data_IF_494545753835
#
_entry.id   IF_494545753835
#
_cell.length_a   1.000
_cell.length_b   1.000
_cell.length_c   1.000
_cell.angle_alpha   90.00
_cell.angle_beta   90.00
_cell.angle_gamma   90.00
#
_symmetry.space_group_name_H-M   'P 1'
#
loop_
_entity.id
_entity.type
_entity.pdbx_description
1 polymer ?
#
# COMPACT_ATOMS: atom_id res chain seq x y z
N UNK A 1 -16.74 13.98 -14.46
CA UNK A 1 -16.11 12.85 -14.75
C UNK A 1 -16.29 11.66 -13.73
N UNK A 2 -14.75 12.45 -12.22
CA UNK A 2 -15.03 11.43 -11.59
C UNK A 2 -16.13 10.41 -10.75
N UNK A 3 -17.10 11.24 -10.42
CA UNK A 3 -18.28 10.51 -9.80
C UNK A 3 -18.79 9.32 -10.36
N UNK A 4 -18.99 9.19 -12.03
CA UNK A 4 -19.37 8.27 -13.05
C UNK A 4 -18.37 7.08 -12.79
N UNK A 5 -17.10 6.89 -12.55
CA UNK A 5 -15.69 5.77 -12.43
C UNK A 5 -15.99 5.59 -11.22
N UNK A 6 -16.44 6.22 -10.37
CA UNK A 6 -16.76 5.43 -8.91
C UNK A 6 -18.09 4.40 -8.59
N UNK A 7 -18.82 4.39 -9.79
CA UNK A 7 -19.95 3.86 -9.92
C UNK A 7 -20.19 2.83 -10.37
N UNK A 8 -18.76 2.27 -11.40
CA UNK A 8 -18.33 1.85 -12.03
C UNK A 8 -18.40 0.25 -11.96
N UNK A 9 -18.48 -0.79 -12.04
CA UNK A 9 -18.75 -2.35 -11.83
C UNK A 9 -17.07 -2.25 -11.47
N UNK A 10 -16.53 -2.97 -10.49
CA UNK A 10 -15.21 -3.27 -9.94
C UNK A 10 -14.41 -3.51 -11.26
N UNK A 11 -14.94 -4.91 -12.04
CA UNK A 11 -14.40 -5.84 -12.91
C UNK A 11 -13.92 -4.50 -14.49
N UNK A 12 -14.62 -3.22 -14.33
CA UNK A 12 -14.77 -2.35 -15.32
C UNK A 12 -12.87 -1.73 -15.00
N UNK A 13 -13.31 -1.36 -13.48
CA UNK A 13 -11.59 -0.36 -13.04
C UNK A 13 -11.13 -1.79 -13.33
N UNK A 14 -10.96 -2.90 -13.18
CA UNK A 14 -9.36 -3.59 -13.53
C UNK A 14 -9.40 -3.91 -14.59
N UNK A 15 -10.32 -4.00 -15.78
CA UNK A 15 -9.68 -3.59 -16.95
C UNK A 15 -9.41 -2.67 -17.75
N UNK A 16 -10.01 -1.45 -17.05
CA UNK A 16 -9.12 0.13 -17.30
C UNK A 16 -7.84 -0.12 -16.64
N UNK A 17 -7.49 -0.71 -15.53
CA UNK A 17 -5.74 -0.27 -14.66
C UNK A 17 -5.01 -0.98 -15.33
N UNK A 18 -5.72 -2.74 -16.27
CA UNK A 18 -4.86 -3.49 -17.06
C UNK A 18 -3.79 -2.93 -17.63
N UNK A 19 -3.76 -2.08 -18.60
CA UNK A 19 -2.95 -1.62 -19.59
C UNK A 19 -1.86 -0.90 -19.21
N UNK A 20 -2.16 0.17 -17.92
CA UNK A 20 -1.29 0.68 -16.32
C UNK A 20 -0.34 -0.27 -16.20
N UNK A 21 -0.77 -1.28 -15.30
CA UNK A 21 0.51 -2.15 -15.31
C UNK A 21 0.89 -3.33 -15.70
N UNK A 22 0.58 -3.31 -16.73
CA UNK A 22 0.89 -3.96 -18.23
C UNK A 22 2.22 -3.21 -18.39
N UNK A 23 2.08 -2.42 -18.83
CA UNK A 23 3.20 -1.15 -19.17
C UNK A 23 4.05 -0.68 -18.18
N UNK A 24 3.77 -0.84 -16.51
CA UNK A 24 4.88 -1.16 -15.81
C UNK A 24 5.55 -2.34 -15.51
N UNK A 25 4.75 -3.20 -15.65
CA UNK A 25 5.37 -4.50 -15.38
C UNK A 25 6.63 -4.46 -17.06
N UNK A 26 6.19 -4.30 -18.02
CA UNK A 26 7.05 -4.33 -19.23
C UNK A 26 8.30 -3.26 -18.98
N UNK A 27 8.17 -1.97 -18.78
CA UNK A 27 9.19 -1.32 -18.34
C UNK A 27 10.03 -1.42 -17.32
N UNK A 28 9.68 -2.24 -16.22
CA UNK A 28 10.20 -3.01 -15.12
C UNK A 28 11.34 -4.13 -16.27
N UNK A 29 10.42 -4.72 -16.48
CA UNK A 29 10.95 -6.01 -17.25
C UNK A 29 12.24 -5.73 -18.68
N UNK A 30 12.16 -4.60 -18.68
CA UNK A 30 13.39 -3.91 -20.42
C UNK A 30 13.82 -3.70 -19.02
N UNK A 31 14.02 -3.28 -17.73
CA UNK A 31 15.12 -2.69 -17.26
C UNK A 31 16.17 -3.70 -16.52
N UNK A 32 15.18 -4.94 -16.12
CA UNK A 32 15.71 -6.42 -15.49
C UNK A 32 16.55 -6.92 -16.69
N UNK A 33 15.90 -6.99 -17.82
CA UNK A 33 16.43 -8.19 -19.24
C UNK A 33 17.53 -8.24 -19.53
N UNK A 34 18.78 -6.81 -19.53
CA UNK A 34 19.96 -6.77 -19.64
C UNK A 34 20.69 -7.55 -19.13
N UNK A 35 20.15 -7.57 -17.55
CA UNK A 35 20.83 -8.02 -16.34
C UNK A 35 20.74 -9.38 -15.99
N UNK A 36 19.80 -10.60 -16.53
CA UNK A 36 19.29 -11.69 -16.80
C UNK A 36 20.23 -12.63 -17.59
N UNK A 37 20.87 -11.92 -18.62
CA UNK A 37 21.27 -12.89 -19.05
C UNK A 37 20.63 -13.61 -20.42
N UNK A 38 19.50 -13.98 -20.21
CA UNK A 38 18.47 -14.16 -21.20
C UNK A 38 18.23 -13.16 -22.23
N UNK A 39 18.27 -13.35 -23.27
CA UNK A 39 17.73 -12.15 -24.99
C UNK A 39 16.48 -12.40 -25.42
N UNK A 40 15.97 -11.90 -24.31
CA UNK A 40 14.37 -12.59 -24.87
C UNK A 40 13.67 -11.76 -25.72
N UNK A 41 13.18 -11.23 -26.88
CA UNK A 41 13.04 -10.57 -27.75
C UNK A 41 11.44 -9.69 -27.21
N UNK A 42 11.56 -8.78 -27.66
CA UNK A 42 10.72 -7.60 -26.99
C UNK A 42 9.01 -8.31 -27.23
N UNK A 43 8.78 -8.88 -28.19
CA UNK A 43 7.91 -9.67 -27.99
C UNK A 43 7.61 -10.56 -26.35
N UNK A 44 8.22 -11.22 -26.66
CA UNK A 44 8.30 -12.43 -25.57
C UNK A 44 8.27 -11.63 -24.29
N UNK A 45 9.04 -10.20 -23.99
CA UNK A 45 8.64 -9.81 -23.03
C UNK A 45 7.48 -8.61 -22.96
N UNK A 46 6.42 -8.75 -24.06
CA UNK A 46 5.75 -7.89 -24.07
C UNK A 46 4.69 -8.80 -23.55
N UNK A 47 4.71 -9.98 -23.96
CA UNK A 47 3.65 -11.17 -23.76
C UNK A 47 3.35 -11.76 -22.32
N UNK A 48 4.88 -11.54 -21.62
CA UNK A 48 4.75 -12.14 -19.94
C UNK A 48 4.95 -10.77 -18.95
N UNK A 49 4.27 -9.39 -19.59
CA UNK A 49 4.38 -8.37 -18.80
C UNK A 49 2.52 -8.06 -19.30
N UNK A 50 2.02 -8.56 -20.14
CA UNK A 50 0.31 -8.69 -20.68
C UNK A 50 -0.01 -9.91 -19.89
N UNK A 51 0.06 -10.65 -19.76
CA UNK A 51 0.03 -11.94 -18.42
C UNK A 51 0.25 -11.22 -17.27
N UNK A 52 0.81 -11.25 -17.02
CA UNK A 52 1.27 -10.67 -15.70
C UNK A 52 0.57 -9.58 -14.94
N UNK A 53 0.24 -8.62 -16.04
CA UNK A 53 -0.64 -7.37 -16.12
C UNK A 53 -1.88 -7.60 -15.68
N UNK A 54 -2.15 -9.02 -16.22
CA UNK A 54 -4.12 -9.04 -16.16
C UNK A 54 -3.80 -9.76 -14.94
N UNK A 55 -3.26 -10.49 -14.25
CA UNK A 55 -3.12 -11.46 -12.72
C UNK A 55 -2.88 -10.04 -12.11
N UNK A 56 -2.22 -9.55 -11.72
CA UNK A 56 -1.78 -8.63 -10.80
C UNK A 56 -2.97 -7.05 -10.70
N UNK A 57 -3.37 -6.86 -12.10
CA UNK A 57 -4.23 -5.76 -12.26
C UNK A 57 -5.66 -5.84 -11.65
N UNK A 58 -5.77 -6.66 -11.40
CA UNK A 58 -7.97 -6.61 -10.74
C UNK A 58 -7.47 -6.84 -9.47
N UNK A 59 -6.41 -7.69 -8.89
CA UNK A 59 -6.74 -8.02 -7.76
C UNK A 59 -5.53 -6.70 -6.94
N UNK A 60 -5.08 -5.74 -7.25
CA UNK A 60 -4.84 -4.51 -6.64
C UNK A 60 -5.66 -3.32 -7.01
N UNK A 61 -6.82 -3.72 -7.47
CA UNK A 61 -8.02 -2.82 -7.81
C UNK A 61 -9.04 -2.76 -6.89
N UNK A 62 -9.27 -4.14 -7.06
CA UNK A 62 -9.91 -4.76 -5.58
C UNK A 62 -9.86 -4.47 -4.30
N UNK A 63 -8.34 -4.79 -3.74
CA UNK A 63 -7.58 -4.53 -2.74
C UNK A 63 -8.17 -2.82 -2.58
N UNK A 64 -7.58 -2.19 -3.56
CA UNK A 64 -7.61 -0.44 -3.13
C UNK A 64 -9.32 0.26 -3.23
N UNK A 65 -9.85 -0.84 -4.27
CA UNK A 65 -11.47 -0.36 -3.49
C UNK A 65 -12.46 -1.05 -2.47
N UNK A 66 -11.44 -1.88 -2.05
CA UNK A 66 -11.77 -2.82 -0.24
C UNK A 66 -11.22 -1.71 0.92
N UNK A 67 -9.97 -1.45 0.52
CA UNK A 67 -9.18 -0.31 1.01
C UNK A 67 -10.09 0.72 1.45
N UNK A 68 -10.43 2.16 0.34
CA UNK A 68 -10.90 3.11 0.42
C UNK A 68 -12.81 2.99 1.12
N UNK A 69 -13.30 1.89 0.61
CA UNK A 69 -14.63 1.64 1.33
C UNK A 69 -14.46 0.95 2.90
N UNK A 70 -13.62 0.67 3.03
CA UNK A 70 -13.55 0.38 4.65
C UNK A 70 -12.73 1.35 5.19
N UNK A 71 -11.88 2.38 4.69
CA UNK A 71 -11.51 3.84 5.28
C UNK A 71 -12.88 4.76 5.88
N UNK A 72 -13.50 5.05 4.62
CA UNK A 72 -14.79 5.23 4.71
C UNK A 72 -16.13 4.66 5.91
N UNK A 73 -15.79 3.40 6.14
CA UNK A 73 -16.73 2.54 7.26
C UNK A 73 -16.35 2.66 8.39
N UNK A 74 -14.96 2.94 8.62
CA UNK A 74 -14.13 3.20 9.86
C UNK A 74 -14.12 4.41 10.25
N UNK A 75 -14.34 5.49 9.41
CA UNK A 75 -14.00 6.46 10.40
C UNK A 75 -15.49 7.75 9.71
N UNK A 76 -16.57 7.16 9.14
CA UNK A 76 -17.76 7.59 8.90
C UNK A 76 -17.68 8.75 7.83
N UNK A 77 -16.76 9.26 7.50
CA UNK A 77 -16.13 10.33 6.40
C UNK A 77 -16.68 9.71 4.60
N UNK A 78 -18.25 10.19 4.69
CA UNK A 78 -18.64 10.26 2.58
C UNK A 78 -17.70 11.56 2.21
N UNK A 79 -17.26 12.52 2.57
CA UNK A 79 -16.63 13.70 1.95
C UNK A 79 -15.19 13.08 1.75
N UNK A 80 -14.63 13.43 0.17
CA UNK A 80 -13.36 12.88 -0.38
C UNK A 80 -12.57 13.54 -0.03
N UNK A 81 -12.77 14.97 0.07
CA UNK A 81 -11.37 15.95 0.70
C UNK A 81 -11.65 16.03 1.91
N UNK A 82 -12.40 15.68 2.90
CA UNK A 82 -12.03 15.45 4.18
C UNK A 82 -12.08 13.97 4.24
N UNK A 83 -12.31 12.94 3.64
CA UNK A 83 -11.04 11.68 3.56
C UNK A 83 -9.87 11.70 3.43
N UNK A 84 -9.51 12.35 2.48
CA UNK A 84 -8.13 12.65 2.09
C UNK A 84 -7.34 13.12 3.18
N UNK A 85 -7.71 13.98 3.73
CA UNK A 85 -7.18 15.01 5.00
C UNK A 85 -7.07 13.89 6.17
N UNK A 86 -7.90 12.99 6.37
CA UNK A 86 -7.89 12.10 7.15
C UNK A 86 -7.23 11.16 6.83
N UNK A 87 -6.69 10.13 5.63
CA UNK A 87 -5.90 9.53 5.09
C UNK A 87 -4.42 9.97 5.71
N UNK A 88 -4.22 11.54 5.19
CA UNK A 88 -2.92 11.91 5.12
C UNK A 88 -2.59 12.17 6.63
N UNK A 89 -3.49 12.77 7.43
CA UNK A 89 -3.17 12.85 9.14
C UNK A 89 -2.73 11.53 9.24
N UNK A 90 -3.51 10.16 9.29
CA UNK A 90 -2.96 9.25 9.77
C UNK A 90 -1.81 8.52 9.08
N UNK A 91 -1.07 9.16 7.97
CA UNK A 91 0.13 8.78 7.33
C UNK A 91 1.21 8.85 7.77
N UNK A 92 1.43 10.35 7.12
CA UNK A 92 2.44 11.43 8.02
C UNK A 92 2.27 13.31 7.57
N UNK A 93 1.04 13.00 7.48
CA UNK A 93 0.25 14.56 7.23
C UNK A 93 0.52 15.30 8.51
N UNK A 94 0.34 16.83 8.43
CA UNK A 94 -0.29 17.66 9.57
C UNK A 94 -1.45 16.76 10.57
N UNK A 95 -1.56 17.45 12.11
CA UNK A 95 -3.07 16.93 12.45
C UNK A 95 -3.55 17.74 12.73
N UNK A 96 -4.85 17.28 12.14
CA UNK A 96 -6.31 18.15 11.75
C UNK A 96 -6.70 19.38 12.59
N UNK A 97 -7.11 20.30 12.71
CA UNK A 97 -7.52 21.40 13.76
C UNK A 97 -8.63 20.95 14.39
N UNK A 98 -9.99 20.71 13.66
CA UNK A 98 -11.16 20.06 13.71
C UNK A 98 -11.02 18.61 14.45
N UNK A 99 -12.09 18.42 15.55
CA UNK A 99 -11.76 17.29 16.66
C UNK A 99 -12.60 16.19 16.08
N UNK A 100 -13.23 16.47 14.69
CA UNK A 100 -14.04 14.91 13.92
C UNK A 100 -13.21 14.44 13.37
N UNK A 101 -12.31 15.20 12.33
CA UNK A 101 -11.48 14.91 11.83
C UNK A 101 -10.39 14.52 12.17
N UNK A 102 -10.03 14.49 13.26
CA UNK A 102 -9.17 14.06 14.26
C UNK A 102 -9.13 12.19 14.66
N UNK A 103 -10.14 12.49 15.38
CA UNK A 103 -10.92 11.31 15.84
C UNK A 103 -11.16 10.43 14.68
N UNK A 104 -11.36 10.60 13.44
CA UNK A 104 -11.56 10.21 12.60
C UNK A 104 -10.54 9.38 11.91
N UNK A 105 -9.02 10.07 12.41
CA UNK A 105 -7.89 10.05 11.55
C UNK A 105 -7.16 8.89 12.69
N UNK A 106 -7.38 9.39 14.09
CA UNK A 106 -7.25 8.03 14.92
C UNK A 106 -7.50 6.71 14.93
N UNK A 107 -9.29 6.60 14.58
CA UNK A 107 -9.67 5.24 14.25
C UNK A 107 -9.51 4.77 13.06
N UNK A 108 -9.17 5.07 11.92
CA UNK A 108 -8.26 4.32 10.84
C UNK A 108 -6.78 4.44 11.45
N UNK A 109 -6.30 4.51 12.26
CA UNK A 109 -5.04 4.47 12.27
C UNK A 109 -4.85 3.31 13.41
N UNK A 110 -5.88 2.86 14.24
CA UNK A 110 -6.23 2.00 15.05
C UNK A 110 -6.58 0.89 13.95
N UNK A 111 -7.32 0.50 13.17
CA UNK A 111 -7.61 -0.23 12.03
C UNK A 111 -6.87 -0.95 10.98
N UNK A 112 -6.01 0.29 10.76
CA UNK A 112 -4.54 -0.23 10.54
C UNK A 112 -3.44 -0.93 11.31
N UNK A 113 -3.35 -0.56 12.07
CA UNK A 113 -2.27 -1.59 13.33
C UNK A 113 -3.21 -2.17 13.83
N UNK A 114 -4.46 -2.67 13.36
CA UNK A 114 -5.26 -4.03 14.07
C UNK A 114 -4.88 -4.95 12.66
N UNK A 115 -5.57 -4.60 11.51
CA UNK A 115 -4.51 -5.00 10.00
C UNK A 115 -3.11 -5.17 10.19
N UNK A 116 -2.13 -4.52 10.47
CA UNK A 116 -0.99 -5.34 10.27
C UNK A 116 -0.31 -6.07 11.51
N UNK A 117 -1.15 -6.19 12.38
CA UNK A 117 -0.80 -7.00 13.51
C UNK A 117 -1.39 -8.56 12.93
N UNK A 118 -2.27 -8.84 12.39
CA UNK A 118 -3.05 -9.58 11.73
C UNK A 118 -2.08 -9.85 10.53
N UNK A 119 -1.76 -9.59 9.79
CA UNK A 119 -0.94 -10.00 8.69
C UNK A 119 0.19 -9.72 9.19
N UNK A 120 1.43 -9.97 10.17
CA UNK A 120 2.42 -10.19 10.45
C UNK A 120 2.92 -11.44 10.28
N UNK A 121 2.41 -11.96 10.79
CA UNK A 121 2.66 -14.07 9.95
C UNK A 121 2.60 -14.25 8.88
N UNK A 122 2.20 -13.62 8.43
CA UNK A 122 2.40 -13.77 6.84
C UNK A 122 3.30 -13.28 6.44
N UNK A 123 3.29 -11.49 6.70
CA UNK A 123 5.12 -11.21 6.24
C UNK A 123 6.43 -11.72 6.84
N UNK A 124 6.04 -12.53 8.18
CA UNK A 124 7.20 -13.01 8.29
C UNK A 124 7.90 -14.74 7.55
N UNK A 125 6.43 -15.46 7.42
CA UNK A 125 6.57 -16.33 6.24
C UNK A 125 6.72 -15.96 4.87
N UNK A 126 6.44 -14.70 4.51
CA UNK A 126 6.68 -14.47 3.11
C UNK A 126 8.60 -13.67 2.85
N UNK A 127 8.72 -13.58 4.13
CA UNK A 127 10.66 -13.18 4.26
C UNK A 127 10.89 -14.25 4.45
N UNK A 128 11.03 -15.23 4.93
CA UNK A 128 11.58 -16.63 5.19
C UNK A 128 11.38 -17.13 3.53
N UNK A 129 10.63 -17.61 3.02
CA UNK A 129 10.26 -18.03 1.88
C UNK A 129 11.31 -17.19 0.57
N UNK A 130 11.21 -15.51 0.98
CA UNK A 130 12.18 -14.57 0.17
C UNK A 130 13.47 -14.86 0.42
N UNK A 131 13.86 -15.46 1.74
CA UNK A 131 15.28 -15.34 2.24
C UNK A 131 15.49 -17.21 1.26
N UNK A 132 14.53 -17.91 1.32
CA UNK A 132 15.37 -18.81 0.91
C UNK A 132 15.59 -18.93 -0.68
N UNK A 133 14.37 -18.03 -1.13
CA UNK A 133 14.63 -17.46 -2.61
C UNK A 133 15.84 -17.16 -3.11
N UNK A 134 16.46 -16.28 -2.01
CA UNK A 134 17.73 -15.69 -2.29
C UNK A 134 18.46 -16.83 -2.05
N UNK A 135 18.81 -17.47 -1.07
CA UNK A 135 19.91 -18.11 -0.99
C UNK A 135 19.84 -19.04 -2.01
N UNK A 136 19.37 -19.82 -2.68
CA UNK A 136 18.61 -20.19 -3.88
C UNK A 136 19.55 -19.38 -5.14
N UNK A 137 19.18 -18.27 -4.84
CA UNK A 137 19.40 -17.48 -6.24
C UNK A 137 20.72 -16.82 -6.26
N UNK A 138 21.31 -16.72 -5.41
CA UNK A 138 22.80 -16.46 -5.17
C UNK A 138 23.74 -17.27 -5.15
N UNK A 139 23.07 -18.66 -5.54
CA UNK A 139 24.38 -19.46 -6.19
C UNK A 139 24.20 -19.47 -7.42
N UNK A 140 23.36 -19.14 -8.74
CA UNK A 140 22.62 -18.95 -9.94
C UNK A 140 23.24 -17.97 -10.66
N UNK A 141 23.19 -16.73 -10.35
CA UNK A 141 22.89 -15.23 -10.65
C UNK A 141 23.23 -13.82 -9.35
N UNK A 142 24.13 -13.38 -9.67
CA UNK A 142 24.20 -11.99 -8.74
C UNK A 142 22.98 -11.41 -9.10
N UNK A 143 22.30 -10.71 -10.25
CA UNK A 143 21.33 -10.15 -10.14
C UNK A 143 20.02 -10.86 -9.76
N UNK A 144 20.01 -11.78 -9.11
CA UNK A 144 18.84 -12.58 -8.45
C UNK A 144 19.31 -11.86 -6.84
N UNK A 145 20.42 -11.69 -6.69
CA UNK A 145 20.96 -10.87 -4.83
C UNK A 145 20.16 -9.47 -4.74
N UNK A 146 20.69 -8.89 -6.40
CA UNK A 146 20.36 -7.56 -6.24
C UNK A 146 18.61 -7.32 -6.13
N UNK A 147 18.33 -8.14 -6.99
CA UNK A 147 16.26 -8.18 -6.85
C UNK A 147 15.60 -8.89 -5.18
N UNK A 148 16.03 -9.66 -4.55
CA UNK A 148 15.99 -10.04 -3.72
C UNK A 148 16.61 -9.13 -2.63
N UNK A 149 17.27 -8.47 -2.44
CA UNK A 149 18.08 -7.33 -1.92
C UNK A 149 17.09 -6.17 -1.53
N UNK A 150 16.58 -5.97 -2.94
CA UNK A 150 15.29 -5.18 -3.35
C UNK A 150 13.91 -5.50 -2.29
N UNK A 151 13.34 -6.72 -2.59
CA UNK A 151 12.28 -7.41 -1.78
C UNK A 151 12.66 -7.13 -0.20
N UNK A 152 13.59 -7.90 0.47
CA UNK A 152 13.73 -7.78 1.79
C UNK A 152 14.38 -5.91 2.12
N UNK A 153 14.49 -5.07 1.44
CA UNK A 153 13.95 -3.84 1.77
C UNK A 153 12.83 -3.43 2.27
N UNK A 154 12.01 -4.09 0.48
CA UNK A 154 11.10 -3.46 1.31
C UNK A 154 9.71 -4.14 2.38
N UNK A 155 10.42 -5.59 2.42
CA UNK A 155 10.44 -6.32 3.95
C UNK A 155 10.52 -5.20 5.21
N UNK A 156 11.53 -5.18 5.25
CA UNK A 156 12.33 -4.54 6.52
C UNK A 156 11.35 -3.06 6.46
N UNK A 157 10.98 -2.45 5.37
CA UNK A 157 10.20 -1.35 5.74
C UNK A 157 8.51 -1.70 6.26
N UNK A 158 8.58 -2.85 6.07
CA UNK A 158 7.30 -3.37 6.84
C UNK A 158 6.96 -3.16 8.26
N UNK A 159 8.28 -3.70 8.62
CA UNK A 159 9.05 -3.96 9.95
C UNK A 159 8.74 -2.72 10.82
N UNK A 160 9.05 -1.39 9.99
CA UNK A 160 9.06 -0.14 10.60
C UNK A 160 7.41 0.62 10.80
N UNK A 161 6.80 -0.06 10.31
CA UNK A 161 5.55 0.50 9.95
C UNK A 161 4.29 0.51 11.33
N UNK A 162 4.79 -0.49 12.05
CA UNK A 162 3.68 -0.68 13.48
C UNK A 162 4.05 0.47 13.80
N UNK A 163 5.38 0.48 14.59
CA UNK A 163 5.93 1.90 15.48
C UNK A 163 5.40 3.03 14.46
N UNK A 164 5.08 3.72 13.41
CA UNK A 164 5.54 4.64 13.12
C UNK A 164 3.81 5.02 13.37
N UNK A 165 2.89 4.10 13.37
CA UNK A 165 1.33 3.99 13.54
C UNK A 165 1.16 4.30 14.94
N UNK A 166 1.63 3.78 15.66
CA UNK A 166 1.51 3.97 16.91
C UNK A 166 1.97 5.18 17.80
N UNK A 167 3.46 5.86 17.11
CA UNK A 167 3.42 7.57 17.36
C UNK A 167 2.68 7.93 17.02
N UNK A 168 1.94 7.67 16.04
CA UNK A 168 0.91 8.20 15.04
C UNK A 168 -0.35 8.41 15.94
N UNK A 169 -0.86 7.69 16.33
CA UNK A 169 -1.73 7.27 17.22
C UNK A 169 -1.52 8.31 18.44
N UNK A 170 -0.58 8.11 19.47
CA UNK A 170 -0.15 8.81 20.55
C UNK A 170 -0.17 10.31 19.97
N UNK A 171 0.31 10.90 18.83
CA UNK A 171 -0.02 12.46 18.30
C UNK A 171 -1.69 12.90 18.37
N UNK A 172 -1.97 12.06 17.90
CA UNK A 172 -3.88 12.14 17.37
C UNK A 172 -4.29 12.28 18.84
N UNK A 173 -3.87 11.32 20.14
CA UNK A 173 -4.31 11.36 21.15
C UNK A 173 -4.45 12.03 21.85
N UNK A 174 -2.83 12.81 22.07
CA UNK A 174 -2.33 13.80 22.84
C UNK A 174 -3.29 15.90 22.71
N UNK A 175 -3.42 15.74 21.26
CA UNK A 175 -4.08 16.60 20.84
C UNK A 175 -5.08 17.09 21.02
N UNK A 176 -6.32 15.71 21.28
CA UNK A 176 -7.23 15.51 22.08
C UNK A 176 -7.50 15.90 23.09
N UNK A 177 -6.85 15.78 24.16
CA UNK A 177 -6.29 16.24 25.53
C UNK A 177 -6.63 17.10 25.73
N UNK A 178 -5.38 18.02 25.05
CA UNK A 178 -4.85 19.45 25.24
C UNK A 178 -6.09 20.20 24.46
N UNK A 179 -6.52 19.76 24.11
CA UNK A 179 -8.07 20.55 23.30
C UNK A 179 -9.53 20.25 23.94
N UNK A 180 -9.46 20.02 25.11
CA UNK A 180 -10.21 19.67 26.32
C UNK A 180 -9.90 20.59 27.19
N UNK A 181 -8.35 20.51 27.76
CA UNK A 181 -8.37 21.38 28.80
C UNK A 181 -8.66 22.80 28.20
N UNK A 182 -8.42 23.15 27.47
CA UNK A 182 -7.82 24.55 26.84
C UNK A 182 -9.98 25.49 26.88
N UNK A 183 -10.58 24.68 26.75
CA UNK A 183 -12.04 24.65 26.95
C UNK A 183 -13.06 24.65 28.42
N UNK A 184 -11.73 24.33 29.15
CA UNK A 184 -12.51 24.06 30.78
C UNK A 184 -11.84 24.93 30.97
N UNK A 185 -11.10 26.01 31.09
CA UNK A 185 -10.76 27.29 31.33
C UNK A 185 -11.13 28.55 31.09
N UNK A 186 -12.64 28.44 30.61
CA UNK A 186 -13.10 29.90 29.70
C UNK A 186 -14.78 29.40 30.39
#
# INVERSE_FOLDING_TARGET
MRRKLQALPLWVTALLAWPFVTVCVLAASLLVNPFIGVQKSFADLAIDAAIRGLSIGPVTVIILARYHRRAREVTGIEDRDELRVVQRATQKGPVPSDPRLRAAARNLALDLREKQLMLRPFAVCFEILLGLAFTAAVVWSFWFAVVATLFFLIAALTWTAPRRIERRIELLSDAENTSADTKGAR
#
